data_IF_647540356740
#
_entry.id   IF_647540356740
#
_cell.length_a   1.000
_cell.length_b   1.000
_cell.length_c   1.000
_cell.angle_alpha   90.00
_cell.angle_beta   90.00
_cell.angle_gamma   90.00
#
_symmetry.space_group_name_H-M   'P 1'
#
loop_
_entity.id
_entity.type
_entity.pdbx_description
1 polymer ?
#
# COMPACT_ATOMS: atom_id res chain seq x y z
N UNK A 1 -16.40 -56.95 10.59
CA UNK A 1 -15.76 -55.47 10.10
C UNK A 1 -16.97 -54.97 9.08
N UNK A 2 -17.60 -54.08 9.58
CA UNK A 2 -19.28 -53.18 8.68
C UNK A 2 -18.54 -52.09 8.24
N UNK A 3 -18.87 -52.31 6.64
CA UNK A 3 -18.67 -51.43 6.14
C UNK A 3 -20.15 -50.64 5.76
N UNK A 4 -20.34 -49.54 5.80
CA UNK A 4 -21.61 -48.93 5.59
C UNK A 4 -22.07 -48.77 4.23
N UNK A 5 -21.51 -49.84 3.18
CA UNK A 5 -21.83 -49.50 1.91
C UNK A 5 -22.61 -50.65 1.03
N UNK A 6 -22.78 -51.32 1.53
CA UNK A 6 -24.23 -52.44 1.50
C UNK A 6 -25.37 -51.56 0.74
N UNK A 7 -25.68 -51.83 -0.51
CA UNK A 7 -26.71 -51.82 -0.86
C UNK A 7 -27.84 -50.79 -1.57
N UNK A 8 -26.85 -49.72 -2.41
CA UNK A 8 -27.45 -48.93 -3.40
C UNK A 8 -26.55 -49.14 -4.93
N UNK A 9 -27.64 -49.87 -5.77
CA UNK A 9 -27.45 -49.68 -7.32
C UNK A 9 -27.86 -48.30 -7.72
N UNK A 10 -26.61 -47.50 -8.18
CA UNK A 10 -26.98 -46.14 -8.80
C UNK A 10 -27.08 -46.59 -10.16
N UNK A 11 -27.96 -46.03 -11.00
CA UNK A 11 -28.17 -45.92 -12.04
C UNK A 11 -28.42 -44.56 -12.67
N UNK A 12 -27.08 -44.26 -13.93
CA UNK A 12 -27.01 -43.22 -14.37
C UNK A 12 -27.20 -43.08 -15.98
N UNK A 13 -28.45 -42.12 -15.89
CA UNK A 13 -28.86 -41.79 -17.53
C UNK A 13 -28.04 -40.45 -18.05
N UNK A 14 -28.09 -40.44 -19.34
CA UNK A 14 -27.89 -39.33 -19.86
C UNK A 14 -29.14 -38.73 -20.82
N UNK A 15 -29.33 -37.51 -20.34
CA UNK A 15 -30.31 -36.67 -21.06
C UNK A 15 -30.04 -35.69 -22.12
N UNK A 16 -30.14 -35.61 -23.28
CA UNK A 16 -29.99 -34.45 -23.88
C UNK A 16 -30.28 -33.19 -23.23
N UNK A 17 -28.95 -32.15 -23.60
CA UNK A 17 -29.25 -30.70 -22.93
C UNK A 17 -30.49 -30.35 -24.07
N UNK A 18 -31.11 -29.45 -23.56
CA UNK A 18 -32.41 -28.72 -24.66
C UNK A 18 -33.57 -29.65 -24.66
N UNK A 19 -33.76 -30.41 -23.83
CA UNK A 19 -34.80 -31.81 -24.03
C UNK A 19 -35.87 -30.81 -23.16
N UNK A 20 -36.51 -29.97 -23.22
CA UNK A 20 -38.07 -29.15 -22.68
C UNK A 20 -37.54 -29.69 -21.05
N UNK A 21 -36.14 -29.60 -20.60
CA UNK A 21 -36.64 -30.56 -18.85
C UNK A 21 -36.12 -29.39 -17.85
N UNK A 22 -37.40 -29.11 -17.20
CA UNK A 22 -37.27 -28.01 -16.66
C UNK A 22 -35.96 -27.82 -15.44
N UNK A 23 -35.56 -28.65 -14.89
CA UNK A 23 -34.28 -28.95 -14.31
C UNK A 23 -32.81 -28.36 -14.83
N UNK A 24 -33.05 -29.15 -16.24
CA UNK A 24 -31.50 -28.66 -17.03
C UNK A 24 -31.72 -27.48 -17.72
N UNK A 25 -33.16 -26.76 -18.20
CA UNK A 25 -33.36 -25.75 -18.56
C UNK A 25 -33.06 -23.98 -17.43
N UNK A 26 -33.61 -24.85 -16.33
CA UNK A 26 -32.91 -23.51 -15.08
C UNK A 26 -31.50 -23.70 -15.16
N UNK A 27 -30.86 -24.85 -15.23
CA UNK A 27 -29.19 -24.78 -15.16
C UNK A 27 -28.81 -24.16 -16.52
N UNK A 28 -29.22 -24.46 -17.08
CA UNK A 28 -28.82 -23.42 -18.80
C UNK A 28 -28.91 -21.63 -18.29
N UNK A 29 -30.37 -21.80 -18.13
CA UNK A 29 -30.85 -20.67 -17.59
C UNK A 29 -29.62 -19.30 -16.81
N UNK A 30 -29.37 -20.20 -15.51
CA UNK A 30 -28.50 -20.15 -14.30
C UNK A 30 -27.03 -20.04 -15.22
N UNK A 31 -26.69 -20.57 -15.36
CA UNK A 31 -25.21 -20.69 -16.14
C UNK A 31 -25.36 -19.39 -17.47
N UNK A 32 -26.37 -19.16 -17.95
CA UNK A 32 -26.40 -18.00 -18.77
C UNK A 32 -26.49 -16.47 -17.91
N UNK A 33 -27.04 -17.04 -16.75
CA UNK A 33 -27.43 -15.28 -16.38
C UNK A 33 -26.18 -15.02 -15.52
N UNK A 34 -25.17 -16.29 -15.27
CA UNK A 34 -23.77 -16.02 -14.46
C UNK A 34 -22.95 -15.47 -15.49
N UNK A 35 -22.92 -15.94 -17.05
CA UNK A 35 -22.23 -15.39 -18.08
C UNK A 35 -22.47 -13.91 -18.12
N UNK A 36 -23.69 -13.74 -18.36
CA UNK A 36 -23.63 -12.02 -18.21
C UNK A 36 -23.84 -11.33 -17.59
N UNK A 37 -23.80 -11.84 -15.95
CA UNK A 37 -23.20 -11.04 -15.11
C UNK A 37 -22.11 -10.43 -14.38
N UNK A 38 -21.07 -11.55 -15.35
CA UNK A 38 -19.54 -11.42 -15.34
C UNK A 38 -18.80 -10.33 -15.46
N UNK A 39 -19.49 -9.10 -15.86
CA UNK A 39 -18.93 -8.26 -16.64
C UNK A 39 -19.00 -7.05 -15.08
N UNK A 40 -19.47 -7.32 -13.66
CA UNK A 40 -19.97 -6.34 -12.51
C UNK A 40 -18.17 -6.55 -12.04
N UNK A 41 -18.09 -5.45 -11.77
CA UNK A 41 -16.52 -5.03 -11.14
C UNK A 41 -16.78 -5.57 -9.28
N UNK A 42 -16.03 -6.25 -9.16
CA UNK A 42 -16.50 -6.97 -7.31
C UNK A 42 -17.15 -5.46 -6.66
N UNK A 43 -18.06 -5.35 -5.87
CA UNK A 43 -19.33 -4.45 -5.19
C UNK A 43 -18.31 -4.03 -4.21
N UNK A 44 -17.43 -4.55 -3.78
CA UNK A 44 -16.56 -4.16 -2.22
C UNK A 44 -15.05 -4.76 -2.50
N UNK A 45 -14.07 -3.29 -2.48
CA UNK A 45 -12.60 -3.84 -2.32
C UNK A 45 -12.37 -3.23 -1.16
N UNK A 46 -11.94 -3.98 -0.52
CA UNK A 46 -12.59 -4.63 1.21
C UNK A 46 -11.18 -3.32 1.75
N UNK A 47 -10.39 -2.66 0.94
CA UNK A 47 -9.50 -2.11 1.56
C UNK A 47 -8.42 -1.48 0.42
N UNK A 48 -9.44 0.53 -0.20
CA UNK A 48 -8.61 0.66 -1.84
C UNK A 48 -7.10 0.82 -1.20
N UNK A 49 -6.50 0.88 -2.03
CA UNK A 49 -4.55 0.83 -2.26
C UNK A 49 -4.30 1.95 -1.78
N UNK A 50 -4.76 3.19 -2.24
CA UNK A 50 -4.69 4.85 -2.00
C UNK A 50 -4.91 4.76 -0.97
N UNK A 51 -5.82 4.45 0.30
CA UNK A 51 -6.11 4.50 1.43
C UNK A 51 -4.44 4.02 2.23
N UNK A 52 -4.52 2.92 2.16
CA UNK A 52 -3.59 2.40 2.11
C UNK A 52 -2.62 3.41 2.42
N UNK A 53 -1.89 3.47 0.87
CA UNK A 53 -1.14 4.55 0.78
C UNK A 53 -0.79 5.41 1.80
N UNK A 54 -1.98 6.14 1.59
CA UNK A 54 -2.10 7.39 2.25
C UNK A 54 -1.66 7.55 4.00
N UNK A 55 -2.50 6.23 4.85
CA UNK A 55 -2.29 5.97 6.17
C UNK A 55 -0.66 5.68 6.01
N UNK A 56 0.05 4.97 5.28
CA UNK A 56 0.97 4.10 5.83
C UNK A 56 2.21 5.64 5.39
N UNK A 57 2.24 6.50 4.23
CA UNK A 57 2.57 8.21 4.17
C UNK A 57 2.89 9.03 5.43
N UNK A 58 1.19 9.01 5.87
CA UNK A 58 0.64 10.00 6.90
C UNK A 58 1.63 9.30 8.23
N UNK A 59 1.69 8.26 8.22
CA UNK A 59 2.47 7.49 9.77
C UNK A 59 3.46 7.74 9.70
N UNK A 60 4.49 7.30 8.47
CA UNK A 60 5.82 7.61 8.44
C UNK A 60 6.80 9.23 8.79
N UNK A 61 5.90 10.03 7.64
CA UNK A 61 6.09 11.31 7.88
C UNK A 61 5.56 11.71 9.29
N UNK A 62 4.82 11.29 10.63
CA UNK A 62 4.65 11.80 11.88
C UNK A 62 5.76 10.94 12.05
N UNK A 63 6.22 9.73 12.26
CA UNK A 63 7.65 9.84 13.31
C UNK A 63 8.76 9.90 12.82
N UNK A 64 8.61 10.43 11.25
CA UNK A 64 9.82 11.22 11.10
C UNK A 64 9.82 12.17 11.80
N UNK A 65 9.06 13.16 11.72
CA UNK A 65 8.63 14.31 12.54
C UNK A 65 9.16 14.38 13.53
N UNK A 66 8.49 13.58 14.30
CA UNK A 66 8.79 13.20 15.87
C UNK A 66 10.49 12.88 16.23
N UNK A 67 11.42 11.91 15.73
CA UNK A 67 12.67 11.57 15.62
C UNK A 67 13.30 13.51 15.53
N UNK A 68 13.07 13.91 14.50
CA UNK A 68 13.64 15.14 13.25
C UNK A 68 13.55 15.97 14.88
N UNK A 69 12.39 16.35 15.83
CA UNK A 69 12.24 17.05 16.60
C UNK A 69 13.02 16.64 18.25
N UNK A 70 12.86 15.36 18.19
CA UNK A 70 13.96 14.94 19.84
C UNK A 70 15.42 14.70 19.71
N UNK A 71 15.98 14.26 18.13
CA UNK A 71 16.67 14.27 18.15
C UNK A 71 17.89 15.08 18.30
N UNK A 72 19.25 15.13 18.72
CA UNK A 72 19.84 15.89 18.96
C UNK A 72 21.14 16.54 17.71
N UNK A 73 20.63 16.12 16.72
CA UNK A 73 21.22 16.40 15.61
C UNK A 73 20.75 17.04 14.65
N UNK A 74 21.39 18.11 13.54
CA UNK A 74 20.93 18.55 12.69
C UNK A 74 20.36 20.00 13.27
N UNK A 75 20.98 20.28 14.45
CA UNK A 75 19.78 21.35 14.93
C UNK A 75 20.37 23.12 14.17
N UNK A 76 21.15 22.70 13.69
CA UNK A 76 21.21 23.91 12.33
C UNK A 76 19.82 23.98 11.40
N UNK A 77 20.15 22.62 10.82
CA UNK A 77 18.97 22.38 9.48
C UNK A 77 17.61 23.14 10.44
N UNK A 78 17.27 22.31 11.79
CA UNK A 78 16.27 22.97 12.18
C UNK A 78 15.84 24.53 12.48
N UNK A 79 16.65 25.05 12.29
CA UNK A 79 16.41 26.75 12.70
C UNK A 79 15.76 26.77 11.12
N UNK A 80 16.60 26.30 9.95
CA UNK A 80 15.86 26.52 8.72
C UNK A 80 14.67 25.95 8.46
N UNK A 81 14.44 24.65 9.15
CA UNK A 81 12.68 24.17 8.60
C UNK A 81 12.75 23.32 9.70
N UNK A 82 11.53 23.65 10.18
CA UNK A 82 11.04 22.92 11.54
C UNK A 82 10.61 21.66 11.45
N UNK A 83 9.47 21.49 9.84
CA UNK A 83 8.62 20.86 9.82
C UNK A 83 9.89 19.94 8.50
N UNK A 84 9.54 18.68 8.62
CA UNK A 84 10.15 17.31 7.98
C UNK A 84 9.61 17.49 6.26
N UNK A 85 8.34 17.85 6.57
CA UNK A 85 7.40 18.01 4.87
C UNK A 85 8.08 19.10 3.88
N UNK A 86 8.05 20.35 5.07
CA UNK A 86 8.74 21.50 3.92
C UNK A 86 10.00 21.26 3.38
N UNK A 87 10.95 21.02 4.96
CA UNK A 87 12.34 20.16 4.22
C UNK A 87 12.49 19.53 3.16
N UNK A 88 11.81 18.41 3.25
CA UNK A 88 11.74 17.01 2.29
C UNK A 88 11.50 18.10 0.93
N UNK A 89 10.77 19.03 0.47
CA UNK A 89 9.76 19.57 -0.26
C UNK A 89 10.95 20.13 -1.26
N UNK A 90 11.61 21.56 -0.03
CA UNK A 90 12.93 22.04 -0.87
C UNK A 90 13.65 21.64 -0.96
N UNK A 91 14.32 20.56 -0.02
CA UNK A 91 15.42 19.93 -0.93
C UNK A 91 15.07 19.22 -1.90
N UNK A 92 14.43 18.57 -2.07
CA UNK A 92 14.24 17.72 -3.27
C UNK A 92 14.16 18.59 -4.52
N UNK A 93 13.45 19.78 -4.37
CA UNK A 93 13.68 20.53 -5.72
C UNK A 93 14.90 21.60 -6.05
N UNK A 94 15.12 21.68 -4.58
CA UNK A 94 16.46 22.32 -4.73
C UNK A 94 18.05 21.69 -5.08
N UNK A 95 18.92 21.87 -6.41
CA UNK A 95 19.96 21.43 -6.55
C UNK A 95 21.48 21.65 -5.53
N UNK A 96 21.94 20.96 -4.97
CA UNK A 96 22.68 20.30 -3.73
C UNK A 96 23.84 20.88 -4.00
N UNK A 97 24.36 22.05 -3.46
CA UNK A 97 25.99 22.65 -3.63
C UNK A 97 26.62 22.15 -2.32
N UNK A 98 27.90 21.96 -2.80
CA UNK A 98 28.49 22.12 -1.41
C UNK A 98 28.56 23.06 -0.43
N UNK A 99 28.53 24.35 -0.75
CA UNK A 99 28.17 25.36 0.02
C UNK A 99 27.12 25.60 1.07
N UNK A 100 25.88 24.96 0.14
CA UNK A 100 24.31 25.09 0.94
C UNK A 100 24.25 23.68 1.73
N UNK A 101 25.18 22.98 1.58
CA UNK A 101 25.26 21.73 2.81
C UNK A 101 26.09 21.73 3.47
N UNK A 102 27.09 22.84 3.31
CA UNK A 102 27.74 23.46 4.64
C UNK A 102 27.27 24.42 5.56
N UNK A 103 26.15 25.30 4.72
CA UNK A 103 25.32 26.17 5.53
C UNK A 103 24.35 25.71 6.19
N UNK A 104 23.73 24.37 5.71
CA UNK A 104 22.69 23.97 6.14
C UNK A 104 23.14 23.18 7.47
N UNK A 105 23.78 22.30 7.67
CA UNK A 105 24.58 21.24 8.03
C UNK A 105 25.21 22.05 9.18
N UNK A 106 25.95 23.01 8.88
CA UNK A 106 26.66 23.71 9.82
C UNK A 106 28.39 23.04 9.45
N UNK A 107 28.55 22.34 8.83
CA UNK A 107 29.51 21.07 8.64
C UNK A 107 30.93 21.69 7.43
N UNK A 108 31.55 22.49 7.99
CA UNK A 108 32.38 23.25 6.84
C UNK A 108 33.20 24.37 7.21
N UNK A 109 34.20 25.10 6.93
CA UNK A 109 35.26 25.74 7.28
C UNK A 109 34.75 27.45 7.99
N UNK A 110 33.59 26.45 8.69
CA UNK A 110 32.91 27.48 9.56
C UNK A 110 33.44 27.91 10.84
N UNK A 111 34.17 29.53 11.36
CA UNK A 111 34.78 29.56 12.46
C UNK A 111 34.13 28.91 13.88
N UNK A 112 33.19 28.68 13.68
CA UNK A 112 32.17 27.89 15.07
C UNK A 112 32.72 26.32 15.09
N UNK A 113 32.60 25.34 13.49
CA UNK A 113 32.86 24.05 13.40
C UNK A 113 34.11 23.97 13.80
N UNK A 114 35.67 24.99 12.87
CA UNK A 114 36.83 24.74 13.06
C UNK A 114 37.45 24.71 14.62
N UNK A 115 36.67 25.71 15.22
CA UNK A 115 36.98 26.25 16.71
C UNK A 115 36.49 24.63 17.52
N UNK A 116 35.59 23.94 17.25
CA UNK A 116 34.93 22.71 17.85
C UNK A 116 36.07 21.48 17.79
N UNK A 117 36.86 21.74 16.30
CA UNK A 117 38.07 20.68 16.19
C UNK A 117 39.47 21.18 16.48
N UNK A 118 39.67 22.37 17.04
CA UNK A 118 41.11 23.00 17.36
C UNK A 118 41.62 23.19 16.18
N UNK A 119 41.10 23.68 15.03
CA UNK A 119 41.42 23.73 13.85
C UNK A 119 41.36 25.49 13.75
#
# INVERSE_FOLDING_TARGET
MNNPAEGRTVRLFWVRAHAGMTSNERADELAKNATLKKKTKPDYDCFPLIYAKRVIRATSLKEWQERYTEGSTGELTKCFFARVETAYKVLRETEMMPTLAQNLTGHGGLAKYLNRFKL
#
